data_IF_512185195005
#
_entry.id   IF_512185195005
#
_cell.length_a   1.000
_cell.length_b   1.000
_cell.length_c   1.000
_cell.angle_alpha   90.00
_cell.angle_beta   90.00
_cell.angle_gamma   90.00
#
_symmetry.space_group_name_H-M   'P 1'
#
loop_
_entity.id
_entity.type
_entity.pdbx_description
1 polymer ?
#
# COMPACT_ATOMS: atom_id res chain seq x y z
N UNK A 1 -1.21 -12.55 -28.82
CA UNK A 1 -0.53 -12.94 -27.89
C UNK A 1 -1.88 -13.52 -27.07
N UNK A 2 -1.34 -15.13 -26.88
CA UNK A 2 -1.96 -16.01 -26.46
C UNK A 2 -1.68 -16.10 -25.18
N UNK A 3 -1.89 -15.46 -24.01
CA UNK A 3 -1.96 -15.36 -22.49
C UNK A 3 -2.28 -16.78 -21.73
N UNK A 4 -1.84 -17.79 -21.00
CA UNK A 4 -2.50 -18.87 -20.78
C UNK A 4 -3.03 -18.66 -19.66
N UNK A 5 -4.25 -19.66 -19.91
CA UNK A 5 -5.58 -20.02 -18.59
C UNK A 5 -4.61 -19.29 -17.55
N UNK A 6 -3.49 -19.45 -16.53
CA UNK A 6 -2.75 -19.01 -15.74
C UNK A 6 -2.75 -18.06 -15.29
N UNK A 7 -2.14 -17.40 -16.87
CA UNK A 7 -1.85 -15.73 -16.76
C UNK A 7 -3.05 -14.86 -16.38
N UNK A 8 -4.04 -15.30 -16.79
CA UNK A 8 -5.71 -14.94 -16.83
C UNK A 8 -5.94 -14.90 -15.47
N UNK A 9 -5.93 -16.07 -14.66
CA UNK A 9 -6.72 -16.20 -13.48
C UNK A 9 -5.64 -15.40 -11.97
N UNK A 10 -4.14 -15.32 -12.47
CA UNK A 10 -3.36 -14.04 -12.01
C UNK A 10 -3.80 -12.85 -12.03
N UNK A 11 -4.07 -12.20 -13.56
CA UNK A 11 -4.53 -11.54 -13.83
C UNK A 11 -6.06 -10.93 -13.37
N UNK A 12 -6.75 -11.93 -12.93
CA UNK A 12 -7.87 -11.98 -12.50
C UNK A 12 -8.08 -11.65 -11.24
N UNK A 13 -7.23 -12.47 -10.38
CA UNK A 13 -7.04 -12.08 -8.88
C UNK A 13 -6.77 -10.82 -8.71
N UNK A 14 -5.49 -10.15 -9.47
CA UNK A 14 -4.96 -9.08 -9.27
C UNK A 14 -6.08 -8.15 -8.89
N UNK A 15 -6.89 -8.37 -9.89
CA UNK A 15 -8.09 -7.18 -10.42
C UNK A 15 -9.42 -7.06 -9.04
N UNK A 16 -9.58 -8.27 -9.01
CA UNK A 16 -10.37 -9.12 -7.88
C UNK A 16 -10.16 -8.39 -6.80
N UNK A 17 -8.77 -8.05 -6.21
CA UNK A 17 -8.81 -7.44 -5.03
C UNK A 17 -8.53 -5.81 -5.21
N UNK A 18 -8.76 -5.18 -6.18
CA UNK A 18 -8.37 -3.91 -6.40
C UNK A 18 -9.14 -3.19 -6.83
N UNK A 19 -10.59 -3.36 -7.75
CA UNK A 19 -11.38 -3.18 -8.55
C UNK A 19 -12.59 -3.96 -8.32
N UNK A 20 -13.88 -3.01 -8.29
CA UNK A 20 -15.18 -3.64 -8.16
C UNK A 20 -15.30 -4.60 -9.42
N UNK A 21 -15.75 -5.81 -9.31
CA UNK A 21 -16.48 -5.94 -11.00
C UNK A 21 -16.86 -4.49 -11.94
N UNK A 22 -16.76 -5.61 -13.44
CA UNK A 22 -16.92 -4.37 -14.08
C UNK A 22 -18.98 -4.34 -14.70
N UNK A 23 -19.29 -5.80 -14.05
CA UNK A 23 -20.61 -5.51 -14.71
C UNK A 23 -21.29 -6.07 -13.13
N UNK A 24 -21.71 -5.12 -12.51
CA UNK A 24 -22.57 -5.71 -11.69
C UNK A 24 -24.05 -6.06 -11.69
N UNK A 25 -24.73 -5.76 -12.97
CA UNK A 25 -25.84 -5.99 -13.08
C UNK A 25 -26.19 -7.26 -12.83
N UNK A 26 -26.95 -8.03 -11.94
CA UNK A 26 -27.16 -9.11 -11.49
C UNK A 26 -27.28 -10.25 -11.13
N UNK A 27 -25.92 -10.78 -11.46
CA UNK A 27 -25.68 -12.44 -10.67
C UNK A 27 -24.90 -12.62 -10.09
N UNK A 28 -25.11 -12.96 -8.63
CA UNK A 28 -24.08 -12.95 -7.59
C UNK A 28 -23.17 -14.41 -8.15
N UNK A 29 -22.16 -14.19 -9.30
CA UNK A 29 -20.87 -15.22 -9.02
C UNK A 29 -20.46 -15.79 -8.19
N UNK A 30 -20.34 -16.93 -8.58
CA UNK A 30 -19.34 -17.75 -7.67
C UNK A 30 -17.82 -17.44 -6.80
N UNK A 31 -17.43 -16.53 -7.69
CA UNK A 31 -16.42 -15.55 -7.11
C UNK A 31 -15.59 -14.37 -7.74
N UNK A 32 -16.01 -13.50 -6.88
CA UNK A 32 -15.03 -11.92 -7.49
C UNK A 32 -14.04 -12.04 -8.32
N UNK A 33 -13.16 -13.28 -8.19
CA UNK A 33 -12.20 -13.78 -9.13
C UNK A 33 -12.86 -13.79 -10.63
N UNK A 34 -13.42 -14.95 -10.64
CA UNK A 34 -14.18 -15.59 -11.11
C UNK A 34 -14.71 -14.56 -12.66
N UNK A 35 -15.66 -13.75 -12.14
CA UNK A 35 -16.37 -12.43 -12.66
C UNK A 35 -14.88 -11.91 -13.25
N UNK A 36 -13.79 -11.38 -12.89
CA UNK A 36 -12.96 -10.67 -13.47
C UNK A 36 -12.13 -11.17 -14.51
N UNK A 37 -12.09 -12.99 -14.22
CA UNK A 37 -11.75 -13.68 -14.97
C UNK A 37 -12.24 -13.72 -16.34
N UNK A 38 -13.81 -13.56 -16.34
CA UNK A 38 -14.50 -13.82 -17.68
C UNK A 38 -14.68 -12.29 -18.30
N UNK A 39 -14.48 -11.25 -17.11
CA UNK A 39 -14.47 -10.30 -18.09
C UNK A 39 -13.26 -9.86 -19.05
N UNK A 40 -11.94 -10.49 -18.38
CA UNK A 40 -10.48 -10.13 -18.93
C UNK A 40 -10.44 -10.64 -20.31
N UNK A 41 -11.28 -12.12 -20.39
CA UNK A 41 -11.26 -13.19 -21.33
C UNK A 41 -12.22 -12.46 -22.62
N UNK A 42 -13.55 -11.88 -22.23
CA UNK A 42 -14.29 -11.35 -22.90
C UNK A 42 -13.22 -10.23 -23.87
N UNK A 43 -12.96 -8.94 -22.70
CA UNK A 43 -12.22 -8.38 -23.55
C UNK A 43 -10.97 -8.59 -24.15
N UNK A 44 -10.19 -9.71 -24.05
CA UNK A 44 -9.39 -10.52 -25.28
C UNK A 44 -9.95 -10.70 -26.27
N UNK A 45 -11.03 -11.31 -26.24
CA UNK A 45 -11.45 -11.73 -27.79
C UNK A 45 -11.81 -10.79 -28.44
N UNK A 46 -12.20 -9.73 -27.77
CA UNK A 46 -12.72 -8.12 -28.10
C UNK A 46 -11.84 -7.76 -28.74
N UNK A 47 -10.25 -7.82 -28.40
CA UNK A 47 -9.31 -7.11 -28.87
C UNK A 47 -9.13 -6.11 -28.15
N UNK A 48 -10.07 -5.55 -26.96
CA UNK A 48 -9.91 -4.33 -25.99
C UNK A 48 -8.78 -4.67 -24.87
N UNK A 49 -8.62 -5.75 -24.47
CA UNK A 49 -7.87 -5.80 -23.07
C UNK A 49 -6.36 -4.77 -23.13
N UNK A 50 -6.36 -4.54 -23.65
CA UNK A 50 -5.09 -3.17 -23.64
C UNK A 50 -5.62 -2.26 -23.21
N UNK A 51 -7.10 -1.77 -23.82
CA UNK A 51 -7.89 -0.36 -23.51
C UNK A 51 -8.24 -0.52 -21.88
N UNK A 52 -9.06 -1.61 -22.29
CA UNK A 52 -9.28 -1.84 -20.32
C UNK A 52 -8.59 -2.01 -19.42
N UNK A 53 -6.90 -2.41 -19.24
CA UNK A 53 -5.79 -2.01 -18.99
C UNK A 53 -5.39 -0.82 -18.42
N UNK A 54 -4.96 -0.62 -19.26
CA UNK A 54 -4.96 1.27 -19.42
C UNK A 54 -5.70 1.84 -19.20
N UNK A 55 -7.14 1.79 -19.26
CA UNK A 55 -7.99 2.93 -18.20
C UNK A 55 -8.12 2.51 -16.88
N UNK A 56 -8.34 1.46 -16.27
CA UNK A 56 -7.37 0.88 -15.34
C UNK A 56 -6.48 1.63 -14.42
N UNK A 57 -5.02 1.42 -15.28
CA UNK A 57 -4.08 2.42 -14.79
C UNK A 57 -3.53 3.86 -15.18
N UNK A 58 -4.83 4.42 -15.72
CA UNK A 58 -4.86 5.76 -15.67
C UNK A 58 -6.08 6.33 -14.26
N UNK A 59 -6.72 5.41 -14.00
CA UNK A 59 -7.36 6.02 -12.84
C UNK A 59 -6.24 5.70 -11.51
N UNK A 60 -5.25 4.32 -11.55
CA UNK A 60 -4.51 4.55 -10.39
C UNK A 60 -3.01 4.73 -11.14
N UNK A 61 -2.56 6.57 -10.83
CA UNK A 61 -1.53 6.48 -11.21
C UNK A 61 0.03 5.77 -10.89
N UNK A 62 -0.51 5.89 -9.44
CA UNK A 62 0.41 5.67 -8.63
C UNK A 62 0.53 3.91 -8.24
N UNK A 63 -0.05 3.42 -8.50
CA UNK A 63 0.31 1.34 -8.21
C UNK A 63 1.11 1.20 -9.28
N UNK A 64 2.39 0.90 -8.74
CA UNK A 64 2.90 0.50 -9.56
C UNK A 64 3.31 -1.16 -10.33
N UNK A 65 2.26 -1.72 -9.79
CA UNK A 65 2.53 -3.12 -10.10
C UNK A 65 1.02 -3.34 -11.21
N UNK A 66 0.27 -2.29 -11.38
CA UNK A 66 -0.52 -1.91 -12.79
C UNK A 66 0.09 -1.19 -13.72
N UNK A 67 1.14 -0.57 -13.69
CA UNK A 67 2.11 -0.12 -14.30
C UNK A 67 2.66 -0.58 -15.27
N UNK A 68 3.79 -1.64 -14.21
CA UNK A 68 3.99 -2.87 -14.65
C UNK A 68 3.23 -4.02 -15.53
N UNK A 69 2.20 -4.02 -14.88
CA UNK A 69 1.18 -4.91 -16.13
C UNK A 69 1.12 -5.02 -17.16
N UNK A 70 0.93 -3.30 -17.75
CA UNK A 70 0.01 -2.69 -18.87
C UNK A 70 1.20 -2.45 -19.38
N UNK A 71 2.51 -2.50 -18.93
CA UNK A 71 3.66 -2.25 -20.08
C UNK A 71 4.45 -4.14 -20.25
N UNK A 72 3.69 -5.08 -19.62
CA UNK A 72 3.77 -6.25 -19.84
C UNK A 72 2.73 -6.59 -20.84
N UNK A 73 1.88 -6.05 -21.38
CA UNK A 73 0.70 -6.54 -22.29
C UNK A 73 1.15 -5.98 -23.55
N UNK A 74 1.43 -6.81 -24.49
CA UNK A 74 1.75 -6.29 -25.94
C UNK A 74 0.91 -5.25 -26.32
N UNK A 75 0.67 -4.25 -26.17
CA UNK A 75 -0.14 -2.84 -27.23
C UNK A 75 0.33 -3.02 -28.47
N UNK A 76 -1.05 -3.92 -29.26
CA UNK A 76 -0.86 -3.78 -30.73
C UNK A 76 -0.82 -1.99 -31.01
N UNK A 77 0.02 -1.75 -30.91
CA UNK A 77 0.34 -0.26 -31.97
C UNK A 77 -0.50 0.22 -32.49
N UNK A 78 -1.83 0.46 -32.47
CA UNK A 78 -2.40 0.87 -33.23
C UNK A 78 -2.54 2.31 -33.26
N UNK A 79 -1.59 2.83 -34.37
CA UNK A 79 -1.00 4.41 -34.79
C UNK A 79 -1.34 5.40 -33.45
N UNK A 80 -0.28 5.57 -32.89
CA UNK A 80 0.01 6.69 -32.20
C UNK A 80 -0.28 8.11 -33.02
N UNK A 81 -1.67 8.36 -32.54
CA UNK A 81 -2.31 9.71 -33.00
C UNK A 81 -3.07 10.56 -31.63
N UNK A 82 -2.72 9.72 -30.42
CA UNK A 82 -3.78 10.55 -29.26
C UNK A 82 -3.16 10.56 -28.53
N UNK A 83 -1.43 10.21 -28.78
CA UNK A 83 -0.71 10.67 -27.45
C UNK A 83 -0.07 11.61 -27.67
N UNK A 84 -0.63 12.88 -28.41
CA UNK A 84 0.19 14.32 -28.81
C UNK A 84 -0.23 15.08 -27.63
N UNK A 85 -1.28 14.99 -26.61
CA UNK A 85 -1.65 16.12 -25.63
C UNK A 85 -1.40 16.06 -24.07
N UNK A 86 -0.88 15.13 -23.51
CA UNK A 86 -0.26 15.46 -22.05
C UNK A 86 1.09 14.79 -21.78
N UNK A 87 1.78 15.51 -22.49
CA UNK A 87 3.37 15.52 -21.69
C UNK A 87 3.87 17.03 -22.68
N UNK A 88 3.07 18.20 -22.27
CA UNK A 88 3.92 19.58 -22.52
C UNK A 88 3.29 20.63 -21.31
N UNK A 89 3.06 20.14 -20.02
CA UNK A 89 3.64 21.07 -18.80
C UNK A 89 4.68 20.60 -17.45
N UNK A 90 6.22 20.98 -18.04
CA UNK A 90 7.01 21.39 -17.30
C UNK A 90 8.19 20.05 -16.32
N UNK A 91 9.03 20.08 -16.99
CA UNK A 91 10.27 20.11 -16.02
C UNK A 91 11.50 20.09 -17.25
N UNK A 92 11.82 21.97 -17.16
CA UNK A 92 13.05 22.29 -17.79
C UNK A 92 13.91 22.66 -16.61
N UNK A 93 14.77 21.39 -16.32
CA UNK A 93 15.73 22.22 -15.62
C UNK A 93 17.09 20.87 -16.55
N UNK A 94 18.25 21.44 -17.12
CA UNK A 94 19.66 21.52 -16.89
C UNK A 94 19.95 20.21 -17.57
N UNK A 95 20.41 19.96 -18.61
CA UNK A 95 21.30 19.15 -19.00
C UNK A 95 21.64 19.69 -20.76
N UNK A 96 22.86 20.36 -20.51
CA UNK A 96 23.82 21.23 -21.99
C UNK A 96 23.79 22.34 -22.32
N UNK A 97 25.02 22.56 -21.90
CA UNK A 97 25.85 23.56 -23.16
C UNK A 97 27.18 22.95 -22.80
N UNK A 98 27.90 21.80 -23.90
CA UNK A 98 28.41 22.14 -25.45
C UNK A 98 30.02 22.25 -24.95
N UNK A 99 30.58 21.57 -25.85
CA UNK A 99 30.65 21.60 -27.41
C UNK A 99 31.52 20.36 -28.54
N UNK A 100 30.75 19.90 -28.87
CA UNK A 100 31.48 18.93 -29.97
C UNK A 100 32.45 20.42 -31.22
N UNK A 101 34.03 19.96 -31.21
CA UNK A 101 34.59 20.29 -32.40
C UNK A 101 36.02 19.12 -31.58
N UNK A 102 36.83 18.71 -32.55
CA UNK A 102 36.16 17.77 -34.08
C UNK A 102 37.32 17.11 -34.21
N UNK A 103 37.28 16.67 -35.71
CA UNK A 103 38.42 15.73 -36.56
C UNK A 103 39.56 16.18 -36.87
N UNK A 104 40.59 15.60 -36.01
CA UNK A 104 41.91 15.70 -36.72
C UNK A 104 42.33 14.52 -36.19
N UNK A 105 43.34 14.14 -37.20
CA UNK A 105 44.69 13.05 -36.92
C UNK A 105 45.48 13.75 -35.86
N UNK A 106 47.27 12.71 -35.78
CA UNK A 106 48.21 12.92 -35.26
C UNK A 106 48.05 11.66 -34.27
N UNK A 107 48.78 10.55 -34.18
CA UNK A 107 50.26 10.01 -34.50
C UNK A 107 51.06 10.69 -34.01
N UNK A 108 51.53 10.04 -33.10
CA UNK A 108 53.09 9.95 -32.46
C UNK A 108 52.74 11.24 -31.32
N UNK A 109 53.90 11.06 -30.51
CA UNK A 109 54.30 11.53 -29.15
C UNK A 109 54.11 10.33 -27.85
N UNK A 110 54.49 9.90 -27.58
CA UNK A 110 55.97 9.73 -26.58
C UNK A 110 55.56 10.76 -25.23
N UNK A 111 56.12 9.93 -24.27
CA UNK A 111 56.36 10.18 -22.94
C UNK A 111 55.98 11.39 -22.20
N UNK A 112 56.42 11.37 -20.60
CA UNK A 112 57.08 10.60 -20.00
C UNK A 112 56.35 10.58 -18.44
N UNK A 113 56.67 10.00 -17.55
CA UNK A 113 56.48 10.24 -15.67
C UNK A 113 56.19 11.24 -15.16
N UNK A 114 55.52 11.09 -14.17
CA UNK A 114 56.36 11.82 -13.17
C UNK A 114 56.00 12.97 -11.73
N UNK A 115 55.73 12.45 -10.71
CA UNK A 115 55.76 13.35 -9.15
C UNK A 115 55.35 14.43 -9.12
N UNK A 116 54.60 14.48 -7.76
CA UNK A 116 54.92 15.43 -6.78
C UNK A 116 54.87 16.86 -6.99
N UNK A 117 54.14 17.39 -6.25
CA UNK A 117 53.80 18.90 -5.30
C UNK A 117 53.24 19.45 -5.08
N UNK A 118 53.20 19.78 -3.47
CA UNK A 118 51.94 20.93 -3.32
C UNK A 118 52.48 22.66 -3.62
N UNK A 119 51.82 23.29 -2.93
CA UNK A 119 51.87 24.79 -2.43
C UNK A 119 51.24 25.69 -3.10
N UNK A 120 50.25 26.83 -2.65
CA UNK A 120 50.40 27.76 -1.60
C UNK A 120 50.20 28.72 -2.52
N UNK A 121 49.88 30.03 -1.51
CA UNK A 121 50.09 31.45 -1.04
C UNK A 121 48.78 31.99 -2.59
N UNK A 122 47.97 33.14 -2.45
CA UNK A 122 47.86 34.25 -0.74
C UNK A 122 46.52 34.71 -1.09
N UNK A 123 46.18 35.48 -0.34
CA UNK A 123 46.14 36.79 0.71
C UNK A 123 45.38 37.56 0.49
N UNK A 124 44.20 37.89 1.39
CA UNK A 124 43.95 39.02 2.06
C UNK A 124 42.37 39.36 3.07
N UNK A 125 42.91 39.64 4.21
CA UNK A 125 41.75 40.11 4.86
C UNK A 125 42.68 41.17 5.47
N UNK A 126 42.20 42.36 6.69
CA UNK A 126 40.80 42.03 7.61
C UNK A 126 40.32 43.75 7.60
N UNK A 127 39.87 44.41 8.55
CA UNK A 127 39.72 44.35 10.09
C UNK A 127 38.33 43.89 10.74
N UNK A 128 37.74 43.40 10.84
CA UNK A 128 38.20 43.53 13.33
C UNK A 128 36.69 44.24 13.68
N UNK A 129 36.03 43.49 14.39
CA UNK A 129 35.93 43.73 16.02
C UNK A 129 36.05 42.41 16.83
N UNK A 130 36.31 41.75 17.87
CA UNK A 130 35.87 40.92 18.62
C UNK A 130 35.94 41.51 20.28
N UNK A 131 34.98 41.30 21.10
CA UNK A 131 35.65 40.55 21.93
C UNK A 131 34.66 39.31 22.62
N UNK A 132 34.45 38.12 23.54
CA UNK A 132 35.97 37.75 24.03
C UNK A 132 35.27 36.65 23.98
N UNK A 133 35.81 35.23 24.48
CA UNK A 133 35.87 34.10 24.47
C UNK A 133 36.45 33.53 25.97
N UNK A 134 35.34 33.42 26.58
CA UNK A 134 35.83 32.87 27.66
C UNK A 134 35.85 31.50 27.56
N UNK A 135 37.34 30.64 27.99
CA UNK A 135 37.95 29.23 28.36
C UNK A 135 36.92 28.63 28.84
N UNK A 136 36.39 27.50 28.96
CA UNK A 136 35.95 26.61 29.59
C UNK A 136 37.50 25.33 29.79
N UNK A 137 37.71 25.21 30.86
CA UNK A 137 38.77 23.71 30.70
C UNK A 137 38.06 22.97 31.47
N UNK A 138 38.99 21.87 30.87
CA UNK A 138 38.44 20.42 31.00
C UNK A 138 37.90 20.13 32.32
N UNK A 139 37.09 18.92 31.89
CA UNK A 139 37.17 17.68 33.55
C UNK A 139 36.90 16.60 32.35
N UNK A 140 37.79 16.07 32.05
CA UNK A 140 37.67 14.41 31.82
C UNK A 140 37.58 13.58 33.13
N UNK A 141 36.45 12.79 33.05
CA UNK A 141 36.32 11.97 34.34
C UNK A 141 36.45 10.84 33.99
N UNK A 142 37.71 10.02 34.39
CA UNK A 142 37.89 8.77 34.62
C UNK A 142 37.18 7.90 34.76
N UNK A 143 36.28 7.30 33.91
CA UNK A 143 35.37 6.09 34.54
C UNK A 143 36.14 4.93 34.51
N UNK A 144 36.13 4.53 35.70
CA UNK A 144 36.81 3.04 36.70
C UNK A 144 36.59 1.64 35.77
N UNK A 145 37.11 0.91 35.56
CA UNK A 145 36.60 -0.28 34.63
C UNK A 145 36.09 -1.04 36.08
N UNK A 146 34.81 -1.63 35.75
CA UNK A 146 34.61 -2.55 36.96
C UNK A 146 34.53 -3.88 36.81
N UNK A 147 35.09 -4.55 37.57
CA UNK A 147 35.11 -6.01 37.29
C UNK A 147 33.96 -6.77 37.11
N UNK A 148 34.50 -8.28 36.35
CA UNK A 148 33.05 -8.90 36.35
C UNK A 148 32.89 -9.67 37.27
N UNK A 149 31.58 -9.43 37.56
CA UNK A 149 31.12 -10.36 38.62
C UNK A 149 30.24 -11.82 37.69
N UNK A 150 30.51 -12.63 37.90
CA UNK A 150 29.93 -14.19 38.51
C UNK A 150 28.76 -14.75 37.12
N UNK A 151 29.68 -15.94 36.81
CA UNK A 151 28.51 -16.76 36.43
C UNK A 151 26.94 -16.96 37.17
N UNK A 152 26.19 -17.32 36.69
CA UNK A 152 24.83 -18.10 36.90
C UNK A 152 25.12 -19.22 36.25
N UNK A 153 25.77 -20.29 36.12
CA UNK A 153 25.37 -22.43 36.13
C UNK A 153 23.99 -22.05 35.72
N UNK A 154 23.26 -22.71 34.95
CA UNK A 154 22.68 -23.42 34.11
C UNK A 154 21.73 -24.40 35.42
N UNK A 155 20.37 -23.93 34.37
CA UNK A 155 19.47 -25.40 34.43
C UNK A 155 18.64 -25.42 33.23
N UNK A 156 19.78 -26.75 32.63
CA UNK A 156 18.63 -27.55 31.72
C UNK A 156 17.69 -28.13 32.30
N UNK A 157 15.88 -27.58 32.07
CA UNK A 157 14.96 -28.85 32.09
C UNK A 157 14.52 -29.37 31.34
N UNK A 158 15.39 -30.72 31.21
CA UNK A 158 14.96 -31.90 30.65
C UNK A 158 13.56 -32.27 31.15
N UNK A 159 12.58 -32.18 30.01
CA UNK A 159 11.13 -32.56 29.81
C UNK A 159 10.69 -33.80 28.89
N UNK A 160 10.79 -34.69 29.26
CA UNK A 160 10.99 -36.45 28.73
C UNK A 160 9.71 -35.79 27.36
N UNK A 161 10.25 -36.63 26.32
CA UNK A 161 9.50 -37.62 25.48
C UNK A 161 8.74 -38.20 26.16
N UNK A 162 7.87 -38.52 25.64
CA UNK A 162 6.26 -39.56 26.06
C UNK A 162 5.44 -39.52 24.70
N UNK A 163 6.46 -40.34 23.84
CA UNK A 163 5.57 -40.94 22.83
C UNK A 163 4.01 -42.08 23.58
N UNK A 164 3.35 -41.48 22.95
CA UNK A 164 1.84 -42.31 23.08
C UNK A 164 1.76 -43.17 21.90
N UNK A 165 2.25 -43.90 20.77
CA UNK A 165 1.97 -44.43 20.34
C UNK A 165 0.23 -45.88 20.42
N UNK A 166 -0.75 -45.56 20.01
CA UNK A 166 -1.87 -46.16 20.28
C UNK A 166 -2.78 -46.72 18.58
N UNK A 167 -3.16 -47.66 18.50
CA UNK A 167 -3.13 -47.98 16.91
C UNK A 167 -4.46 -48.19 16.56
N UNK A 168 -4.61 -48.35 15.31
CA UNK A 168 -5.95 -48.56 14.10
C UNK A 168 -7.18 -48.85 14.82
N UNK A 169 -8.25 -47.96 13.62
CA UNK A 169 -9.91 -48.17 13.84
C UNK A 169 -10.01 -47.56 12.81
N UNK A 170 -10.26 -48.63 11.48
CA UNK A 170 -10.91 -48.16 10.32
C UNK A 170 -12.64 -48.48 10.53
N UNK A 171 -13.57 -47.83 10.76
CA UNK A 171 -14.14 -48.71 10.34
C UNK A 171 -15.17 -48.28 8.83
N UNK A 172 -14.57 -49.65 8.06
CA UNK A 172 -15.44 -49.54 6.93
C UNK A 172 -17.07 -49.07 6.68
N UNK A 173 -17.34 -48.50 6.50
CA UNK A 173 -18.71 -48.09 6.27
C UNK A 173 -19.22 -48.12 4.57
N UNK A 174 -19.94 -49.03 4.33
CA UNK A 174 -20.54 -49.35 3.37
C UNK A 174 -21.04 -47.91 2.10
N UNK A 175 -20.64 -47.57 0.85
CA UNK A 175 -20.98 -46.96 0.03
C UNK A 175 -22.49 -47.23 0.23
N UNK A 176 -23.92 -45.95 -0.09
CA UNK A 176 -25.09 -45.62 -0.25
C UNK A 176 -25.20 -45.10 -1.76
N UNK A 177 -25.87 -46.34 -2.73
CA UNK A 177 -25.62 -46.12 -3.78
C UNK A 177 -26.32 -44.66 -3.99
N UNK A 178 -25.49 -44.62 -5.98
CA UNK A 178 -26.13 -43.78 -6.64
C UNK A 178 -27.32 -43.45 -6.58
N UNK A 179 -27.88 -42.59 -6.34
CA UNK A 179 -29.50 -42.18 -6.90
C UNK A 179 -28.76 -40.68 -7.84
N UNK A 180 -28.92 -40.89 -9.28
CA UNK A 180 -29.02 -40.34 -10.11
C UNK A 180 -29.98 -39.42 -10.17
N UNK A 181 -30.17 -37.88 -10.04
CA UNK A 181 -31.52 -37.29 -10.19
C UNK A 181 -31.22 -36.78 -11.63
N UNK A 182 -32.73 -37.25 -11.58
CA UNK A 182 -33.08 -36.90 -13.43
C UNK A 182 -33.18 -35.52 -13.60
N UNK A 183 -32.38 -35.26 -14.89
CA UNK A 183 -32.44 -34.01 -15.27
C UNK A 183 -33.42 -33.17 -15.45
N UNK A 184 -34.08 -32.73 -14.65
CA UNK A 184 -35.60 -31.96 -14.95
C UNK A 184 -35.09 -31.10 -16.25
N UNK A 185 -35.70 -30.82 -17.43
CA UNK A 185 -35.61 -29.99 -18.43
C UNK A 185 -36.06 -28.87 -18.26
N UNK A 186 -35.07 -27.67 -18.12
CA UNK A 186 -35.54 -26.60 -17.90
C UNK A 186 -36.41 -25.86 -18.80
N UNK A 187 -37.48 -25.05 -18.14
CA UNK A 187 -38.31 -24.33 -18.73
C UNK A 187 -37.89 -23.53 -19.91
N UNK A 188 -38.77 -23.36 -20.69
CA UNK A 188 -38.02 -22.32 -21.91
C UNK A 188 -38.19 -20.83 -21.15
N UNK A 189 -37.74 -20.19 -21.46
CA UNK A 189 -37.20 -18.74 -21.25
C UNK A 189 -38.21 -18.31 -21.47
N UNK A 190 -39.39 -17.52 -20.63
CA UNK A 190 -40.39 -16.57 -20.79
C UNK A 190 -39.78 -15.34 -20.85
N UNK A 191 -39.18 -14.83 -22.20
CA UNK A 191 -39.39 -13.38 -22.68
C UNK A 191 -39.83 -12.74 -21.37
N UNK A 192 -39.35 -12.18 -20.58
CA UNK A 192 -39.64 -10.64 -19.62
C UNK A 192 -39.46 -9.19 -20.54
N UNK A 193 -40.52 -9.00 -20.98
CA UNK A 193 -40.22 -7.55 -21.37
C UNK A 193 -39.42 -6.23 -20.50
N UNK A 194 -37.65 -6.68 -20.66
CA UNK A 194 -36.82 -5.53 -20.18
C UNK A 194 -37.50 -4.13 -19.89
N UNK A 195 -38.23 -3.87 -18.74
CA UNK A 195 -38.42 -2.70 -18.66
C UNK A 195 -37.44 -1.53 -18.07
N UNK A 196 -37.23 -0.37 -18.56
CA UNK A 196 -36.09 -0.11 -18.39
C UNK A 196 -35.66 0.80 -16.88
N UNK A 197 -34.60 0.31 -16.63
CA UNK A 197 -34.12 0.53 -15.21
C UNK A 197 -34.31 1.74 -14.46
N UNK A 198 -35.13 2.06 -13.55
CA UNK A 198 -35.72 3.34 -12.88
C UNK A 198 -34.10 3.86 -12.05
N UNK A 199 -33.87 5.21 -12.50
CA UNK A 199 -32.82 6.02 -12.14
C UNK A 199 -32.87 5.36 -10.66
N UNK A 200 -31.30 4.67 -10.67
CA UNK A 200 -31.41 4.68 -8.97
C UNK A 200 -30.94 6.32 -8.22
N UNK A 201 -31.82 6.40 -7.13
CA UNK A 201 -31.88 7.73 -6.25
C UNK A 201 -30.41 8.37 -6.49
N UNK A 202 -29.51 9.52 -6.18
CA UNK A 202 -28.41 10.00 -5.93
C UNK A 202 -28.30 9.66 -4.49
N UNK A 203 -27.14 8.95 -4.05
CA UNK A 203 -26.24 8.73 -3.27
C UNK A 203 -25.93 10.18 -2.24
N UNK A 204 -26.98 10.46 -1.55
CA UNK A 204 -26.92 11.77 -0.57
C UNK A 204 -25.84 11.36 0.26
N UNK A 205 -25.14 12.36 -0.10
CA UNK A 205 -23.65 12.76 1.11
C UNK A 205 -24.31 12.85 1.89
N UNK A 206 -23.82 12.29 2.89
CA UNK A 206 -24.27 13.04 4.24
C UNK A 206 -23.48 13.95 4.61
N UNK A 207 -24.17 15.29 4.96
CA UNK A 207 -23.48 16.31 5.68
C UNK A 207 -22.20 15.56 6.58
N UNK A 208 -21.33 16.43 6.75
CA UNK A 208 -20.03 16.14 7.81
C UNK A 208 -20.22 17.06 8.68
N UNK A 209 -21.17 16.37 10.02
CA UNK A 209 -20.54 17.31 11.20
C UNK A 209 -19.53 16.56 12.06
N UNK A 210 -19.07 17.79 13.34
CA UNK A 210 -17.97 17.35 13.81
C UNK A 210 -18.07 16.21 14.75
N UNK A 211 -19.37 15.37 14.84
CA UNK A 211 -19.18 13.98 15.63
C UNK A 211 -19.41 13.19 14.31
N UNK A 212 -18.25 13.27 13.46
CA UNK A 212 -18.00 12.50 12.33
C UNK A 212 -18.04 10.60 12.85
N UNK A 213 -17.02 10.93 14.21
CA UNK A 213 -16.49 9.62 14.66
C UNK A 213 -17.11 9.45 16.21
N UNK A 214 -18.13 9.21 16.38
CA UNK A 214 -18.49 9.47 17.60
C UNK A 214 -19.40 8.18 18.15
N UNK A 215 -19.33 8.17 19.33
CA UNK A 215 -19.92 6.55 19.92
C UNK A 215 -20.52 6.76 21.33
N UNK A 216 -20.57 6.30 21.98
CA UNK A 216 -20.69 6.10 23.56
C UNK A 216 -19.68 7.09 23.78
N UNK A 217 -19.47 7.80 25.31
CA UNK A 217 -17.90 7.77 26.17
C UNK A 217 -17.46 6.60 26.01
N UNK A 218 -16.33 6.48 25.78
CA UNK A 218 -15.16 5.53 25.80
C UNK A 218 -14.89 4.27 24.89
N UNK A 219 -15.76 4.62 24.27
CA UNK A 219 -16.29 3.14 23.35
C UNK A 219 -15.62 3.77 22.07
N UNK A 220 -15.29 2.17 21.44
CA UNK A 220 -14.39 1.99 20.27
C UNK A 220 -15.08 2.54 19.19
N UNK A 221 -14.74 3.37 18.42
CA UNK A 221 -16.13 3.45 17.14
C UNK A 221 -15.87 2.92 16.06
N UNK A 222 -14.23 2.48 15.81
CA UNK A 222 -13.78 1.32 14.79
C UNK A 222 -12.08 1.57 14.59
N UNK A 223 -11.79 1.05 14.02
CA UNK A 223 -10.13 0.61 13.64
C UNK A 223 -9.55 1.15 12.18
N UNK A 224 -8.36 2.20 12.02
CA UNK A 224 -8.08 2.32 10.54
C UNK A 224 -6.62 1.90 10.45
N UNK A 225 -6.15 1.54 9.36
CA UNK A 225 -5.01 0.96 8.82
C UNK A 225 -3.70 1.86 8.49
N UNK A 226 -2.83 1.93 9.18
CA UNK A 226 -1.78 2.87 9.55
C UNK A 226 -0.88 2.30 8.45
N UNK A 227 -0.25 1.37 7.94
CA UNK A 227 0.36 0.90 6.66
C UNK A 227 1.77 -0.48 7.34
N UNK A 228 2.73 -0.80 6.90
CA UNK A 228 3.92 -1.66 7.45
C UNK A 228 4.88 -0.81 8.76
N UNK A 229 3.76 0.40 9.15
CA UNK A 229 5.12 1.13 10.51
C UNK A 229 4.08 1.40 11.14
N UNK A 230 4.43 1.21 12.39
CA UNK A 230 3.59 1.90 13.72
C UNK A 230 3.47 3.29 14.00
N UNK A 231 2.37 4.16 13.75
CA UNK A 231 1.78 5.25 13.46
C UNK A 231 2.13 6.14 14.99
N UNK A 232 2.86 5.72 16.06
CA UNK A 232 3.22 5.88 17.42
C UNK A 232 2.76 4.73 18.72
N UNK A 233 3.04 5.64 19.68
CA UNK A 233 2.94 4.45 20.79
C UNK A 233 1.50 5.15 21.50
N UNK A 234 1.02 4.18 22.35
CA UNK A 234 -0.29 4.43 23.41
C UNK A 234 0.33 5.81 24.48
N UNK A 235 -0.51 6.80 24.46
CA UNK A 235 -0.86 7.99 24.99
C UNK A 235 -0.14 9.18 23.74
N UNK A 236 0.33 8.73 22.52
CA UNK A 236 0.95 10.02 21.89
C UNK A 236 -0.37 10.15 20.97
N UNK A 237 0.36 11.92 20.46
CA UNK A 237 -0.77 12.48 19.31
C UNK A 237 -0.29 12.78 18.11
N UNK A 238 -0.77 11.89 17.21
CA UNK A 238 -0.15 12.11 15.82
C UNK A 238 -1.08 12.80 14.83
N UNK A 239 -0.12 13.35 13.65
CA UNK A 239 -1.30 13.81 12.92
C UNK A 239 -1.49 13.17 11.62
N UNK A 240 -2.77 12.89 11.34
CA UNK A 240 -3.21 12.27 9.90
C UNK A 240 -2.38 13.00 8.98
N UNK A 241 -1.14 12.23 7.89
CA UNK A 241 -1.07 12.72 6.67
C UNK A 241 -2.28 12.92 5.45
N UNK A 242 -2.82 11.58 5.25
CA UNK A 242 -3.86 11.48 4.35
C UNK A 242 -5.41 11.41 5.03
N UNK A 243 -6.03 11.29 4.23
CA UNK A 243 -7.60 10.43 4.62
C UNK A 243 -7.58 8.93 4.55
N UNK A 244 -8.29 8.79 6.10
CA UNK A 244 -8.14 7.15 6.52
C UNK A 244 -9.28 6.65 6.69
N UNK A 245 -10.02 5.77 6.38
CA UNK A 245 -11.14 5.21 6.56
C UNK A 245 -11.02 4.59 7.80
N UNK A 246 -11.98 4.86 8.77
CA UNK A 246 -12.27 3.93 10.28
C UNK A 246 -13.70 3.27 10.03
N UNK A 247 -13.49 1.43 9.93
CA UNK A 247 -13.85 0.57 10.31
C UNK A 247 -14.41 0.06 11.10
N UNK A 248 -15.88 -0.40 11.41
CA UNK A 248 -16.37 -0.97 12.68
C UNK A 248 -15.47 -1.80 13.05
N UNK A 249 -15.55 -3.14 12.47
CA UNK A 249 -15.03 -4.24 13.09
C UNK A 249 -13.63 -4.10 12.87
N UNK A 250 -12.94 -5.29 14.12
CA UNK A 250 -11.80 -5.59 14.15
C UNK A 250 -11.06 -6.17 13.45
N UNK A 251 -9.92 -5.73 13.02
CA UNK A 251 -9.08 -6.18 11.44
C UNK A 251 -8.65 -7.87 12.27
N UNK A 252 -9.43 -9.32 11.04
CA UNK A 252 -8.43 -9.93 11.33
C UNK A 252 -9.07 -11.29 10.54
N UNK A 253 -8.93 -12.39 10.75
CA UNK A 253 -9.11 -12.99 9.43
C UNK A 253 -10.30 -13.70 8.98
N UNK A 254 -11.16 -13.73 9.79
CA UNK A 254 -13.08 -13.75 9.08
C UNK A 254 -13.28 -12.93 7.97
N UNK A 255 -12.70 -11.44 8.37
CA UNK A 255 -13.62 -10.49 7.90
C UNK A 255 -12.31 -9.52 6.31
N UNK A 256 -11.09 -10.76 6.18
CA UNK A 256 -10.12 -10.92 5.52
C UNK A 256 -9.40 -8.80 6.15
N UNK A 257 -9.05 -9.12 6.77
CA UNK A 257 -8.22 -7.73 7.94
C UNK A 257 -9.31 -6.55 6.96
N UNK A 258 -10.43 -6.52 7.70
CA UNK A 258 -11.42 -5.04 7.57
C UNK A 258 -11.20 -5.11 6.06
N UNK A 259 -11.13 -5.31 4.88
CA UNK A 259 -11.63 -4.68 3.31
C UNK A 259 -11.91 -4.28 3.42
N UNK A 260 -13.34 -5.49 3.94
CA UNK A 260 -15.39 -5.79 3.38
C UNK A 260 -15.83 -4.92 4.13
N UNK A 261 -15.31 -4.20 5.46
CA UNK A 261 -16.37 -3.98 6.21
C UNK A 261 -16.71 -2.61 6.11
N UNK A 262 -17.96 -2.17 7.02
CA UNK A 262 -18.66 -0.79 6.60
C UNK A 262 -17.48 0.38 6.84
N UNK A 263 -17.07 1.00 6.52
CA UNK A 263 -16.91 2.45 6.99
C UNK A 263 -17.84 3.21 7.71
N UNK A 264 -17.26 3.40 9.06
CA UNK A 264 -17.97 4.60 10.37
C UNK A 264 -17.65 5.36 9.64
N UNK A 265 -16.77 5.88 9.89
CA UNK A 265 -16.02 7.35 9.89
C UNK A 265 -14.95 7.61 9.04
N UNK A 266 -14.55 8.90 8.33
CA UNK A 266 -13.34 9.34 7.94
C UNK A 266 -12.22 10.08 8.72
N UNK A 267 -10.91 9.96 9.41
CA UNK A 267 -10.26 10.86 9.59
C UNK A 267 -9.65 11.66 8.02
N UNK A 268 -9.46 12.92 8.56
CA UNK A 268 -9.03 13.79 7.46
C UNK A 268 -7.71 13.65 7.22
N UNK A 269 -6.75 14.36 6.35
CA UNK A 269 -5.35 15.19 6.48
C UNK A 269 -5.72 15.88 7.29
N UNK A 270 -4.83 16.13 8.52
CA UNK A 270 -4.28 17.29 9.09
C UNK A 270 -4.86 17.12 10.86
N UNK A 271 -5.95 15.62 11.25
CA UNK A 271 -7.10 15.46 11.90
C UNK A 271 -5.99 15.32 13.23
N UNK A 272 -5.89 15.99 14.30
CA UNK A 272 -5.03 15.21 15.28
C UNK A 272 -5.48 13.82 16.01
N UNK A 273 -4.81 12.93 16.38
CA UNK A 273 -5.29 11.40 17.07
C UNK A 273 -4.31 11.39 18.15
N UNK A 274 -5.07 11.18 19.18
CA UNK A 274 -4.88 10.66 21.01
C UNK A 274 -4.74 9.51 20.35
N UNK A 275 -3.57 8.63 20.70
CA UNK A 275 -3.21 7.38 20.57
C UNK A 275 -4.12 6.64 21.92
N UNK A 276 -5.40 6.25 22.76
CA UNK A 276 -5.54 6.11 24.10
C UNK A 276 -5.46 4.19 23.88
N UNK A 277 -4.62 3.88 22.81
CA UNK A 277 -5.02 2.47 22.85
C UNK A 277 -3.45 2.14 21.67
N UNK A 278 -2.97 1.05 22.17
CA UNK A 278 -1.41 0.53 21.64
C UNK A 278 -2.22 0.24 19.63
N UNK A 279 -1.49 0.69 18.79
CA UNK A 279 -1.50 0.02 17.31
C UNK A 279 -1.37 -1.73 17.76
N UNK A 280 -1.84 -2.30 16.67
CA UNK A 280 -1.86 -3.42 16.50
C UNK A 280 -1.60 -4.42 15.60
N UNK A 281 -0.15 -4.81 15.76
CA UNK A 281 0.28 -5.48 14.73
C UNK A 281 -0.50 -7.10 14.25
N UNK A 282 -1.01 -6.85 12.63
CA UNK A 282 -1.52 -7.85 12.52
C UNK A 282 -0.88 -8.85 11.34
N UNK A 283 -1.62 -10.16 10.94
CA UNK A 283 -0.35 -11.03 10.01
C UNK A 283 -0.06 -10.28 8.27
N UNK A 284 1.12 -9.91 7.79
CA UNK A 284 0.97 -9.47 7.03
C UNK A 284 2.28 -8.25 7.54
N UNK A 285 2.78 -8.02 8.32
CA UNK A 285 3.76 -6.97 9.32
C UNK A 285 2.36 -5.59 9.28
N UNK A 286 1.27 -5.37 9.01
CA UNK A 286 0.48 -4.22 8.79
C UNK A 286 0.00 -4.15 10.14
N UNK A 287 -0.15 -2.49 10.72
CA UNK A 287 -0.63 -1.90 11.99
C UNK A 287 -1.86 -1.04 11.70
N UNK A 288 -2.70 -1.57 12.22
CA UNK A 288 -4.26 -1.54 12.47
C UNK A 288 -4.42 -0.60 14.19
N UNK A 289 -5.30 0.56 14.42
CA UNK A 289 -5.36 1.87 15.40
C UNK A 289 -6.48 1.93 15.41
N UNK A 290 -7.20 1.01 16.84
CA UNK A 290 -8.49 1.63 17.26
C UNK A 290 -8.55 3.08 17.39
N UNK A 291 -9.42 3.32 17.11
CA UNK A 291 -10.25 4.77 17.48
C UNK A 291 -11.35 4.74 18.15
N UNK A 292 -11.07 5.40 19.40
CA UNK A 292 -11.93 5.56 20.97
C UNK A 292 -12.70 6.51 20.81
N UNK A 293 -13.44 7.03 21.27
CA UNK A 293 -14.42 8.34 21.37
C UNK A 293 -13.82 8.97 22.17
N UNK A 294 -13.66 10.14 22.23
CA UNK A 294 -12.47 11.55 22.79
C UNK A 294 -11.01 11.27 21.76
N UNK A 295 -10.63 10.11 21.00
CA UNK A 295 -9.21 10.57 20.40
C UNK A 295 -9.11 11.54 19.72
N UNK A 296 -9.93 12.01 18.56
CA UNK A 296 -10.11 12.54 17.41
C UNK A 296 -10.15 14.23 18.27
N UNK A 297 -9.18 14.56 18.31
CA UNK A 297 -8.76 16.52 18.80
C UNK A 297 -8.91 17.52 17.50
N UNK A 298 -9.57 18.31 17.66
CA UNK A 298 -9.70 19.43 16.73
C UNK A 298 -7.95 19.99 16.07
N UNK A 299 -7.50 19.88 15.02
CA UNK A 299 -6.37 20.76 14.55
C UNK A 299 -6.45 22.22 15.14
N UNK A 300 -5.70 22.48 16.24
CA UNK A 300 -5.36 24.14 16.91
C UNK A 300 -5.24 24.80 15.91
N UNK A 301 -6.49 25.34 15.38
CA UNK A 301 -6.75 26.66 14.30
C UNK A 301 -5.53 27.38 14.65
N UNK A 302 -4.51 27.85 13.67
CA UNK A 302 -3.81 29.23 14.07
C UNK A 302 -4.32 29.99 14.24
N UNK A 303 -3.17 30.95 15.63
CA UNK A 303 -4.35 32.00 16.02
C UNK A 303 -4.42 33.38 14.53
N UNK A 304 -5.60 33.52 13.91
CA UNK A 304 -5.60 34.83 12.95
C UNK A 304 -4.56 35.60 13.43
N UNK A 305 -3.63 36.27 12.93
CA UNK A 305 -2.84 37.21 13.12
C UNK A 305 -3.96 38.39 12.59
N UNK A 306 -4.17 39.16 13.79
CA UNK A 306 -5.22 40.33 13.25
C UNK A 306 -4.45 41.30 13.40
#
# INVERSE_FOLDING_TARGET
MELSDHEFSEIASFFAKRFPPPNVDDVPGESLEADWKNALLDAAAKKQLYEMVAEYSARCPEDENLQALCSLLPGESRGSKALKYTLAAGVAASLAVVSTTGLAAIALGMWSQGTWSSTSLAHNSPPSSIPHVVVATAEVRDNEPTEPAKAHTTTALEIETESTEAPLGLPTTPTPATNIPQAQVPPTPTTFASAAPAAAPPIKRRSYSADRCRRGEGEIVGYWYAGKTAPGMEGETIAIERDLNVRVDFPDRHNNYNFKTDVRCVLRKGDLVHLSKEPMLVPGDYYWVPLVTGDLTKPVEPPTET
#
